data_IF_822424291640
#
_entry.id   IF_822424291640
#
_cell.length_a   1.000
_cell.length_b   1.000
_cell.length_c   1.000
_cell.angle_alpha   90.00
_cell.angle_beta   90.00
_cell.angle_gamma   90.00
#
_symmetry.space_group_name_H-M   'P 1'
#
loop_
_entity.id
_entity.type
_entity.pdbx_description
1 polymer ?
#
# COMPACT_ATOMS: atom_id res chain seq x y z
N UNK A 1 12.97 -28.60 39.11
CA UNK A 1 13.70 -27.78 37.79
C UNK A 1 12.13 -27.16 37.82
N UNK A 2 13.24 -25.78 36.73
CA UNK A 2 13.02 -24.23 36.59
C UNK A 2 12.84 -24.79 34.92
N UNK A 3 11.58 -24.47 34.13
CA UNK A 3 11.87 -24.32 32.65
C UNK A 3 11.81 -23.09 32.33
N UNK A 4 12.72 -22.55 31.63
CA UNK A 4 12.89 -21.17 31.14
C UNK A 4 12.56 -21.54 29.39
N UNK A 5 11.66 -20.67 29.06
CA UNK A 5 11.06 -20.66 27.58
C UNK A 5 10.90 -19.04 27.43
N UNK A 6 11.46 -18.86 26.12
CA UNK A 6 11.91 -17.82 25.23
C UNK A 6 10.81 -17.85 24.30
N UNK A 7 10.00 -16.80 24.11
CA UNK A 7 8.83 -16.89 23.24
C UNK A 7 8.81 -15.38 22.35
N UNK A 8 9.34 -15.11 21.05
CA UNK A 8 8.70 -14.25 20.42
C UNK A 8 7.61 -13.96 19.59
N UNK A 9 6.67 -12.82 19.73
CA UNK A 9 5.52 -13.04 18.61
C UNK A 9 4.18 -13.57 19.13
N UNK A 10 4.13 -15.05 19.25
CA UNK A 10 3.03 -15.51 19.70
C UNK A 10 2.38 -15.55 21.27
N UNK A 11 0.96 -15.37 20.99
CA UNK A 11 0.09 -15.49 21.81
C UNK A 11 0.17 -16.64 22.46
N UNK A 12 1.03 -17.15 23.71
CA UNK A 12 0.84 -18.27 24.55
C UNK A 12 -0.42 -18.10 25.88
N UNK A 13 -0.82 -19.29 25.79
CA UNK A 13 -1.73 -19.61 27.10
C UNK A 13 -1.34 -20.20 27.97
N UNK A 14 -1.30 -20.21 29.53
CA UNK A 14 -0.64 -20.85 30.24
C UNK A 14 -1.89 -21.78 31.14
N UNK A 15 -1.96 -22.33 31.49
CA UNK A 15 -3.17 -23.31 32.59
C UNK A 15 -2.56 -22.74 33.77
N UNK A 16 -2.84 -22.02 34.62
CA UNK A 16 -2.25 -22.24 36.18
C UNK A 16 -3.77 -22.86 37.05
N UNK A 17 -2.88 -23.86 37.65
CA UNK A 17 -4.15 -24.38 38.88
C UNK A 17 -3.73 -23.28 40.14
N UNK A 18 -5.00 -23.62 41.06
CA UNK A 18 -5.24 -22.91 42.25
C UNK A 18 -3.54 -22.78 42.62
N UNK A 19 -3.74 -21.94 43.63
CA UNK A 19 -2.57 -21.56 44.76
C UNK A 19 -0.98 -21.17 43.92
N UNK A 20 -0.84 -20.72 42.44
CA UNK A 20 0.04 -20.19 41.76
C UNK A 20 0.56 -18.36 42.33
N UNK A 21 1.48 -18.03 42.61
CA UNK A 21 2.11 -17.05 43.27
C UNK A 21 2.44 -16.48 41.51
N UNK A 22 1.80 -15.26 41.72
CA UNK A 22 2.39 -14.20 40.39
C UNK A 22 3.83 -13.53 40.87
N UNK A 23 4.50 -13.44 40.31
CA UNK A 23 5.98 -12.39 40.61
C UNK A 23 5.62 -10.79 40.29
N UNK A 24 6.44 -10.12 40.70
CA UNK A 24 6.23 -8.69 40.09
C UNK A 24 6.94 -8.72 38.84
N UNK A 25 6.06 -8.12 38.01
CA UNK A 25 5.62 -7.87 36.40
C UNK A 25 5.05 -8.85 35.64
N UNK A 26 4.03 -9.26 36.23
CA UNK A 26 3.34 -9.87 35.64
C UNK A 26 1.53 -9.07 35.57
N UNK A 27 1.86 -7.92 35.72
CA UNK A 27 0.42 -6.85 36.09
C UNK A 27 -0.61 -7.20 34.23
N UNK A 28 -1.59 -7.55 34.93
CA UNK A 28 -2.61 -8.14 33.96
C UNK A 28 -2.59 -6.43 32.82
N UNK A 29 -3.01 -6.47 31.74
CA UNK A 29 -3.37 -5.22 31.20
C UNK A 29 -4.36 -4.64 31.61
N UNK A 30 -4.45 -3.14 32.01
CA UNK A 30 -5.91 -2.62 32.24
C UNK A 30 -7.16 -2.42 31.19
N UNK A 31 -6.65 -2.78 29.73
CA UNK A 31 -7.85 -3.28 28.81
C UNK A 31 -8.50 -4.25 28.91
N UNK A 32 -8.57 -4.76 29.59
CA UNK A 32 -9.93 -5.94 30.04
C UNK A 32 -10.41 -5.76 31.07
N UNK A 33 -11.42 -4.70 30.48
CA UNK A 33 -13.05 -4.22 31.46
C UNK A 33 -13.49 -5.39 32.07
N UNK A 34 -14.11 -5.67 33.42
CA UNK A 34 -14.28 -6.65 34.29
C UNK A 34 -15.73 -6.55 33.51
N UNK A 35 -15.87 -7.96 32.53
CA UNK A 35 -17.47 -8.28 32.06
C UNK A 35 -17.57 -8.79 30.88
N UNK A 36 -16.82 -9.35 29.79
CA UNK A 36 -16.89 -9.82 29.14
C UNK A 36 -15.62 -11.37 28.88
N UNK A 37 -15.66 -11.80 30.02
CA UNK A 37 -15.35 -13.14 29.90
C UNK A 37 -15.61 -13.95 31.43
N UNK A 38 -17.27 -14.44 31.84
CA UNK A 38 -17.40 -15.28 32.42
C UNK A 38 -16.66 -16.32 32.43
N UNK A 39 -15.52 -16.33 33.15
CA UNK A 39 -14.77 -17.82 33.89
C UNK A 39 -15.66 -18.83 34.74
N UNK A 40 -15.99 -19.87 34.38
CA UNK A 40 -16.34 -20.84 35.11
C UNK A 40 -16.05 -20.65 36.35
N UNK A 41 -16.74 -20.44 37.58
CA UNK A 41 -16.40 -20.72 38.73
C UNK A 41 -15.79 -21.63 39.45
N UNK A 42 -14.27 -21.29 39.71
CA UNK A 42 -13.53 -21.73 40.77
C UNK A 42 -12.27 -22.94 40.24
N UNK A 43 -12.12 -23.80 39.35
CA UNK A 43 -10.79 -24.23 38.44
C UNK A 43 -9.73 -24.38 38.18
N UNK A 44 -9.67 -23.39 37.05
CA UNK A 44 -8.50 -23.11 36.36
C UNK A 44 -8.30 -21.76 36.06
N UNK A 45 -7.09 -21.02 36.13
CA UNK A 45 -6.85 -19.78 35.99
C UNK A 45 -6.55 -20.02 34.28
N UNK A 46 -6.20 -18.88 32.99
CA UNK A 46 -5.80 -18.85 32.14
C UNK A 46 -4.70 -17.84 32.19
N UNK A 47 -3.39 -18.09 32.37
CA UNK A 47 -2.57 -16.62 31.67
C UNK A 47 -1.99 -16.56 30.76
N UNK A 48 -2.51 -15.37 29.96
CA UNK A 48 -2.27 -15.25 28.30
C UNK A 48 -0.72 -14.40 28.36
N UNK A 49 -0.10 -14.68 27.80
CA UNK A 49 1.41 -13.71 27.61
C UNK A 49 1.50 -13.54 26.18
N UNK A 50 1.57 -12.49 25.83
CA UNK A 50 1.87 -11.75 24.55
C UNK A 50 3.25 -10.75 25.00
N UNK A 51 4.57 -11.38 23.78
CA UNK A 51 5.89 -10.67 23.34
C UNK A 51 5.50 -9.73 22.32
N UNK A 52 5.30 -8.85 22.97
CA UNK A 52 4.83 -7.59 21.83
C UNK A 52 5.12 -7.26 19.82
N UNK A 53 5.71 -6.45 19.58
CA UNK A 53 5.62 -6.38 18.15
C UNK A 53 6.83 -6.23 17.18
N UNK A 54 7.17 -6.59 16.10
CA UNK A 54 8.37 -6.34 15.68
C UNK A 54 9.67 -6.56 15.83
N UNK A 55 9.58 -7.85 16.98
CA UNK A 55 11.24 -7.98 17.78
C UNK A 55 11.52 -7.07 18.85
N UNK A 56 10.47 -5.71 19.04
CA UNK A 56 11.55 -5.52 20.32
C UNK A 56 11.28 -5.82 21.43
N UNK A 57 10.39 -7.04 21.85
CA UNK A 57 10.24 -7.30 22.80
C UNK A 57 10.77 -8.79 23.17
N UNK A 58 11.31 -9.34 23.90
CA UNK A 58 11.64 -10.69 24.20
C UNK A 58 10.88 -11.21 25.35
N UNK A 59 10.13 -11.98 25.95
CA UNK A 59 9.65 -12.51 27.16
C UNK A 59 10.31 -13.76 27.38
N UNK A 60 10.77 -13.23 28.83
CA UNK A 60 11.38 -14.54 29.41
C UNK A 60 10.13 -14.90 30.69
N UNK A 61 9.56 -16.67 30.21
CA UNK A 61 9.00 -16.92 31.15
C UNK A 61 9.43 -18.16 31.69
N UNK A 62 9.83 -17.75 33.41
CA UNK A 62 10.25 -18.61 34.04
C UNK A 62 8.99 -19.42 35.12
N UNK A 63 9.08 -20.98 34.75
CA UNK A 63 7.99 -21.74 35.39
C UNK A 63 8.53 -22.93 36.55
N UNK A 64 7.98 -22.45 37.80
CA UNK A 64 8.60 -23.57 39.11
C UNK A 64 7.63 -24.36 38.79
N UNK A 65 7.64 -25.92 38.68
CA UNK A 65 6.69 -27.04 38.91
C UNK A 65 7.61 -28.06 40.02
N UNK A 66 6.57 -28.35 40.75
CA UNK A 66 6.60 -29.48 41.32
C UNK A 66 5.81 -30.68 41.39
N UNK A 67 6.49 -31.76 41.98
CA UNK A 67 5.79 -33.14 41.85
C UNK A 67 4.60 -33.17 42.81
N UNK A 68 3.95 -33.98 42.28
CA UNK A 68 2.49 -34.48 42.80
C UNK A 68 2.94 -35.96 43.62
N UNK A 69 2.40 -36.49 44.86
CA UNK A 69 2.18 -38.00 45.11
C UNK A 69 1.89 -38.63 44.01
N UNK A 70 2.69 -40.29 44.30
CA UNK A 70 2.09 -41.03 43.08
C UNK A 70 0.86 -41.20 43.00
N UNK A 71 -0.40 -41.53 41.94
CA UNK A 71 -1.63 -42.08 42.13
C UNK A 71 -2.56 -40.92 41.57
N UNK A 72 -2.04 -39.26 41.50
CA UNK A 72 -3.34 -38.65 40.83
C UNK A 72 -3.00 -38.13 39.21
N UNK A 73 -3.98 -38.14 38.59
CA UNK A 73 -3.83 -38.03 37.24
C UNK A 73 -2.63 -36.46 36.81
N UNK A 74 -2.46 -35.81 37.44
CA UNK A 74 -1.86 -34.66 36.94
C UNK A 74 -0.02 -34.79 38.26
N UNK A 75 0.79 -35.68 37.37
CA UNK A 75 2.06 -35.21 38.19
C UNK A 75 3.02 -34.68 38.73
N UNK A 76 2.96 -33.15 37.75
CA UNK A 76 3.86 -32.11 38.10
C UNK A 76 2.83 -30.50 38.25
N UNK A 77 2.81 -29.93 38.69
CA UNK A 77 1.68 -28.54 39.07
C UNK A 77 2.57 -27.43 39.10
N UNK A 78 2.35 -26.23 38.68
CA UNK A 78 3.10 -25.15 38.47
C UNK A 78 2.91 -24.36 39.70
N UNK A 79 3.93 -24.01 40.44
CA UNK A 79 3.61 -23.41 41.61
C UNK A 79 4.15 -21.72 42.19
N UNK A 80 5.31 -21.49 40.50
CA UNK A 80 5.39 -20.06 40.34
C UNK A 80 5.41 -19.80 38.86
N UNK A 81 5.02 -18.85 38.44
CA UNK A 81 5.23 -17.89 37.33
C UNK A 81 5.97 -16.92 37.21
N UNK A 82 7.15 -16.22 36.53
CA UNK A 82 7.44 -15.01 36.35
C UNK A 82 8.04 -14.74 35.02
N UNK A 83 7.23 -13.60 34.58
CA UNK A 83 7.59 -12.70 32.95
C UNK A 83 8.72 -11.99 33.39
N UNK A 84 9.38 -11.67 32.29
CA UNK A 84 10.16 -10.39 32.62
C UNK A 84 10.48 -9.62 30.84
N UNK A 85 10.12 -8.77 30.31
CA UNK A 85 10.07 -8.49 29.04
C UNK A 85 11.26 -8.34 28.94
N UNK A 86 12.10 -8.39 28.17
CA UNK A 86 13.01 -8.08 28.09
C UNK A 86 13.30 -7.07 26.26
N UNK A 87 13.11 -5.67 26.50
CA UNK A 87 12.45 -4.84 25.82
C UNK A 87 13.98 -4.53 25.36
N UNK A 88 14.49 -4.93 23.37
CA UNK A 88 15.52 -4.61 22.49
C UNK A 88 15.67 -3.18 22.58
N UNK A 89 16.40 -2.17 23.09
CA UNK A 89 16.29 -0.86 22.62
C UNK A 89 17.36 -0.40 22.12
N UNK A 90 18.66 -1.39 22.32
CA UNK A 90 20.21 -0.84 22.05
C UNK A 90 19.83 -2.10 20.52
N UNK A 91 20.18 -1.77 19.27
CA UNK A 91 21.02 -2.29 18.03
C UNK A 91 22.58 -2.43 18.56
N UNK A 92 22.28 -4.07 18.71
CA UNK A 92 23.97 -4.31 19.29
C UNK A 92 24.77 -4.04 18.14
N UNK A 93 25.71 -3.91 18.56
CA UNK A 93 26.92 -3.07 17.31
C UNK A 93 27.39 -4.16 16.56
N UNK A 94 27.47 -4.39 15.07
CA UNK A 94 27.37 -5.10 13.71
C UNK A 94 28.66 -5.92 13.84
N UNK A 95 30.10 -5.49 15.11
CA UNK A 95 31.02 -6.27 15.40
C UNK A 95 30.55 -7.31 16.19
N UNK A 96 29.57 -6.85 17.67
CA UNK A 96 29.03 -7.42 18.87
C UNK A 96 28.80 -8.55 18.35
N UNK A 97 28.60 -9.17 17.70
CA UNK A 97 27.67 -10.71 17.50
C UNK A 97 28.61 -11.55 17.47
N UNK A 98 28.73 -12.58 18.74
CA UNK A 98 29.59 -13.56 18.84
C UNK A 98 29.92 -14.50 17.65
N UNK A 99 28.91 -14.89 16.88
CA UNK A 99 29.11 -15.67 16.24
C UNK A 99 29.69 -15.78 14.71
N UNK A 100 30.60 -16.56 14.01
CA UNK A 100 30.90 -16.30 12.64
C UNK A 100 29.32 -16.34 11.85
N UNK A 101 28.68 -16.74 11.90
CA UNK A 101 27.89 -17.34 10.90
C UNK A 101 26.66 -15.85 11.06
N UNK A 102 26.40 -15.50 12.27
CA UNK A 102 25.59 -14.06 11.98
C UNK A 102 26.33 -13.36 11.48
N UNK A 103 27.73 -12.95 11.59
CA UNK A 103 28.10 -11.68 10.58
C UNK A 103 28.51 -12.16 9.38
N UNK A 104 28.49 -13.79 8.70
CA UNK A 104 28.04 -14.28 7.13
C UNK A 104 26.86 -13.70 6.88
N UNK A 105 25.99 -14.01 7.52
CA UNK A 105 24.72 -13.51 7.17
C UNK A 105 24.38 -12.50 6.85
N UNK A 106 24.81 -11.79 7.99
CA UNK A 106 24.80 -10.11 7.91
C UNK A 106 25.40 -9.58 6.76
N UNK A 107 26.67 -9.88 6.68
CA UNK A 107 27.05 -9.14 5.08
C UNK A 107 26.37 -10.15 4.19
N UNK A 108 26.03 -10.97 3.95
CA UNK A 108 25.08 -11.38 2.40
C UNK A 108 24.27 -10.71 2.58
N UNK A 109 23.64 -9.93 3.52
CA UNK A 109 21.95 -9.53 3.75
C UNK A 109 22.74 -8.07 3.52
N UNK A 110 23.51 -7.50 3.93
CA UNK A 110 23.90 -6.14 3.80
C UNK A 110 24.19 -5.74 2.22
N UNK A 111 25.24 -6.45 1.60
CA UNK A 111 25.40 -6.36 0.00
C UNK A 111 24.36 -6.87 -0.77
N UNK A 112 23.75 -7.75 -0.34
CA UNK A 112 22.39 -8.53 -1.37
C UNK A 112 21.20 -7.71 -1.49
N UNK A 113 20.76 -7.38 -0.39
CA UNK A 113 19.43 -7.02 -0.06
C UNK A 113 19.63 -5.56 0.10
N UNK A 114 20.42 -5.01 1.57
CA UNK A 114 19.92 -3.66 1.27
C UNK A 114 20.59 -2.67 0.77
N UNK A 115 21.32 -2.81 -0.07
CA UNK A 115 22.10 -2.09 -1.53
C UNK A 115 20.80 -1.94 -2.42
N UNK A 116 20.07 -2.95 -2.85
CA UNK A 116 18.56 -2.44 -3.64
C UNK A 116 17.82 -1.81 -2.62
N UNK A 117 17.57 -2.50 -1.47
CA UNK A 117 16.51 -1.64 -0.97
C UNK A 117 17.01 -0.42 -0.57
N UNK A 118 18.14 0.53 -0.60
CA UNK A 118 18.54 1.46 -0.41
C UNK A 118 19.17 2.32 -1.88
N UNK A 119 18.31 1.98 -2.74
CA UNK A 119 18.29 2.90 -4.44
C UNK A 119 17.19 4.07 -3.99
N UNK A 120 17.39 5.06 -4.53
CA UNK A 120 16.98 6.13 -4.58
C UNK A 120 16.15 5.87 -5.90
N UNK A 121 14.06 6.25 -5.35
CA UNK A 121 13.90 6.06 -6.56
C UNK A 121 13.00 7.66 -6.97
N UNK A 122 12.76 8.19 -5.74
CA UNK A 122 11.62 9.60 -6.34
C UNK A 122 12.93 10.77 -4.97
N UNK A 123 11.48 11.62 -5.36
CA UNK A 123 12.39 13.09 -4.17
C UNK A 123 10.87 13.35 -3.81
N UNK A 124 10.66 14.68 -2.57
CA UNK A 124 9.56 14.74 -2.40
C UNK A 124 9.79 16.41 -1.77
N UNK A 125 8.79 17.68 -2.19
CA UNK A 125 8.65 18.92 -1.96
C UNK A 125 9.00 19.31 -0.43
N UNK A 126 7.67 18.32 0.39
CA UNK A 126 7.25 18.30 1.68
C UNK A 126 7.37 17.06 2.21
N UNK A 127 7.68 17.49 3.90
CA UNK A 127 7.17 16.37 4.75
C UNK A 127 6.38 16.13 4.62
N UNK A 128 6.01 14.35 5.09
CA UNK A 128 4.66 13.45 4.63
C UNK A 128 4.62 13.00 5.99
N UNK A 129 3.69 13.04 6.66
CA UNK A 129 3.97 11.54 7.87
C UNK A 129 3.21 10.58 7.48
N UNK A 130 4.12 9.63 7.78
CA UNK A 130 3.24 8.44 7.45
C UNK A 130 3.08 7.71 8.64
N UNK A 131 1.46 7.73 8.84
CA UNK A 131 1.17 7.06 10.25
C UNK A 131 -0.12 6.13 9.79
N UNK A 132 0.47 4.87 10.20
CA UNK A 132 -0.55 3.49 9.74
C UNK A 132 -1.36 3.90 11.38
N UNK A 133 -1.45 3.84 12.16
CA UNK A 133 -2.40 4.63 13.16
C UNK A 133 -3.14 5.30 13.22
N UNK A 134 -3.27 6.46 12.55
CA UNK A 134 -4.05 7.25 11.62
C UNK A 134 -4.71 6.77 10.71
N UNK A 135 -3.98 6.15 9.88
CA UNK A 135 -4.90 5.57 8.47
C UNK A 135 -5.98 4.19 9.03
N UNK A 136 -5.98 3.93 10.16
CA UNK A 136 -7.01 2.79 10.70
C UNK A 136 -7.78 3.53 11.03
N UNK A 137 -8.14 5.30 11.25
CA UNK A 137 -9.42 5.79 11.89
C UNK A 137 -9.61 7.15 11.15
N UNK A 138 -8.86 7.44 10.36
CA UNK A 138 -9.03 8.41 8.95
C UNK A 138 -8.40 8.69 8.12
N UNK A 139 -8.50 9.47 7.40
CA UNK A 139 -8.25 9.55 5.82
C UNK A 139 -6.78 10.18 6.08
N UNK A 140 -5.89 9.51 5.44
CA UNK A 140 -4.38 10.50 5.32
C UNK A 140 -4.02 10.78 3.84
N UNK A 141 -3.37 12.00 4.26
CA UNK A 141 -2.40 11.77 2.87
C UNK A 141 -2.14 10.82 1.77
N UNK A 142 -0.79 10.18 2.97
CA UNK A 142 -0.20 8.87 1.95
C UNK A 142 -0.91 7.76 1.71
N UNK A 143 -2.21 7.95 2.39
CA UNK A 143 -3.13 7.06 1.95
C UNK A 143 -3.87 7.46 0.50
N UNK A 144 -4.15 8.42 0.53
CA UNK A 144 -5.03 8.80 -0.76
C UNK A 144 -3.79 8.89 -1.72
N UNK A 145 -2.43 8.70 -1.68
CA UNK A 145 -1.05 9.17 -2.71
C UNK A 145 -1.17 7.45 -3.01
N UNK A 146 -0.98 6.71 -1.88
CA UNK A 146 -1.21 5.35 -2.69
C UNK A 146 -2.31 4.95 -3.28
N UNK A 147 -3.50 5.11 -3.09
CA UNK A 147 -4.46 4.51 -3.63
C UNK A 147 -4.78 5.39 -5.10
N UNK A 148 -4.61 6.64 -5.36
CA UNK A 148 -4.19 7.12 -6.39
C UNK A 148 -3.76 6.68 -7.52
N UNK A 149 -2.46 6.60 -6.90
CA UNK A 149 -0.89 6.29 -7.53
C UNK A 149 -1.79 4.57 -8.03
N UNK A 150 -1.57 4.15 -7.40
CA UNK A 150 -2.37 2.22 -7.78
C UNK A 150 -3.49 2.39 -8.92
N UNK A 151 -4.52 3.37 -8.77
CA UNK A 151 -5.60 3.15 -9.32
C UNK A 151 -5.45 3.34 -11.19
N UNK A 152 -4.23 5.01 -11.36
CA UNK A 152 -3.98 5.21 -12.48
C UNK A 152 -2.96 4.13 -13.35
N UNK A 153 -2.21 4.08 -12.17
CA UNK A 153 -1.04 2.16 -13.18
C UNK A 153 -1.44 1.41 -13.32
N UNK A 154 -2.87 1.05 -12.55
CA UNK A 154 -3.80 0.11 -13.07
C UNK A 154 -4.35 0.33 -14.71
N UNK A 155 -4.87 1.40 -14.47
CA UNK A 155 -6.19 1.97 -15.75
C UNK A 155 -5.51 2.14 -16.81
N UNK A 156 -3.57 2.23 -16.50
CA UNK A 156 -2.80 2.41 -17.79
C UNK A 156 -2.52 0.95 -18.51
N UNK A 157 -2.63 0.37 -17.23
CA UNK A 157 -2.24 -1.42 -17.46
C UNK A 157 -3.20 -2.08 -18.19
N UNK A 158 -4.44 -1.95 -17.52
CA UNK A 158 -5.79 -2.68 -18.41
C UNK A 158 -6.63 -2.19 -19.07
N UNK A 159 -7.02 -1.52 -20.17
CA UNK A 159 -7.81 -0.40 -20.83
C UNK A 159 -8.69 -1.44 -20.93
N UNK A 160 -9.04 -2.64 -20.92
CA UNK A 160 -10.49 -3.40 -21.30
C UNK A 160 -11.51 -3.28 -20.22
N UNK A 161 -11.34 -3.06 -18.73
CA UNK A 161 -12.32 -3.23 -17.51
C UNK A 161 -12.59 -1.70 -16.82
N UNK A 162 -11.38 -0.63 -17.05
CA UNK A 162 -11.29 0.41 -16.77
C UNK A 162 -12.24 0.65 -15.31
N UNK A 163 -11.53 0.14 -13.71
CA UNK A 163 -11.99 -0.09 -12.22
C UNK A 163 -12.18 1.77 -12.16
N UNK A 164 -13.61 1.89 -11.87
CA UNK A 164 -14.51 3.18 -11.46
C UNK A 164 -13.29 4.01 -10.38
N UNK A 165 -12.95 2.79 -9.02
CA UNK A 165 -12.47 3.59 -7.95
C UNK A 165 -11.48 2.11 -7.50
N UNK A 166 -10.25 2.66 -6.52
CA UNK A 166 -9.73 1.61 -5.88
C UNK A 166 -10.15 1.22 -4.45
N UNK A 167 -9.76 0.43 -3.51
CA UNK A 167 -10.13 0.62 -1.96
C UNK A 167 -8.95 -0.02 -1.64
N UNK A 168 -8.56 -0.72 -0.77
CA UNK A 168 -7.64 -1.00 0.30
C UNK A 168 -8.07 -0.25 1.87
N UNK A 169 -7.40 -1.18 3.02
CA UNK A 169 -8.12 -0.56 4.31
C UNK A 169 -6.85 0.25 4.90
N UNK A 170 -6.79 0.58 5.73
CA UNK A 170 -5.88 1.32 6.58
C UNK A 170 -5.05 0.68 7.03
N UNK A 171 -5.47 -0.70 7.63
CA UNK A 171 -4.54 -2.00 7.96
C UNK A 171 -3.03 -2.30 6.98
N UNK A 172 -3.28 -1.83 5.79
CA UNK A 172 -2.36 -2.19 4.42
C UNK A 172 -1.38 -0.89 4.78
N UNK A 173 -1.67 0.24 5.60
CA UNK A 173 -0.55 1.23 5.71
C UNK A 173 0.33 1.20 6.63
N UNK A 174 1.42 0.73 6.67
CA UNK A 174 2.89 0.43 7.95
C UNK A 174 3.38 1.75 7.93
N UNK A 175 4.16 1.40 9.12
CA UNK A 175 4.90 2.18 9.22
C UNK A 175 4.14 3.45 10.55
N UNK A 176 5.66 4.39 11.23
CA UNK A 176 5.32 5.36 12.24
C UNK A 176 6.75 6.48 12.05
N UNK A 177 6.58 7.08 10.68
CA UNK A 177 7.81 7.95 10.59
C UNK A 177 7.59 8.97 9.70
N UNK A 178 7.97 10.10 9.53
CA UNK A 178 8.19 10.67 8.61
C UNK A 178 9.10 11.09 7.59
N UNK A 179 8.32 10.70 5.90
CA UNK A 179 8.95 10.77 4.89
C UNK A 179 9.25 12.55 4.77
N UNK A 180 10.76 12.80 5.25
CA UNK A 180 11.54 14.44 5.17
C UNK A 180 11.72 15.15 3.91
N UNK A 181 11.22 16.27 3.78
CA UNK A 181 11.67 17.58 2.82
C UNK A 181 12.81 17.37 2.57
N UNK A 182 13.67 16.81 2.90
CA UNK A 182 14.92 16.74 2.37
C UNK A 182 15.50 15.21 1.97
N UNK A 183 14.49 14.59 1.89
CA UNK A 183 14.79 12.92 1.79
C UNK A 183 13.76 12.00 0.20
N UNK A 184 15.28 11.66 -0.32
CA UNK A 184 15.20 10.70 -1.29
C UNK A 184 14.31 9.82 -0.92
N UNK A 185 13.10 9.44 -1.68
CA UNK A 185 12.07 8.11 -1.52
C UNK A 185 13.20 7.03 -1.82
N UNK A 186 13.35 6.10 -0.79
CA UNK A 186 14.25 4.70 -1.16
C UNK A 186 12.88 3.50 -1.69
N UNK A 187 13.02 2.55 -2.46
CA UNK A 187 12.42 1.09 -2.31
C UNK A 187 12.38 0.56 -1.18
N UNK A 188 12.96 0.50 -0.10
CA UNK A 188 12.99 0.23 0.99
C UNK A 188 12.06 0.98 1.85
N UNK A 189 11.58 2.34 1.49
CA UNK A 189 10.41 2.74 2.79
C UNK A 189 9.40 2.69 1.77
N UNK A 190 9.21 2.50 0.29
CA UNK A 190 8.12 1.72 -0.18
C UNK A 190 7.48 0.66 0.29
N UNK A 191 8.73 -0.24 0.39
CA UNK A 191 8.10 -1.77 1.02
C UNK A 191 7.80 -2.15 2.09
N UNK A 192 8.49 -0.85 3.18
CA UNK A 192 7.96 -0.59 4.93
C UNK A 192 6.75 -0.45 4.84
N UNK A 193 6.41 0.27 4.00
CA UNK A 193 5.06 1.35 3.73
C UNK A 193 3.91 -0.02 3.55
N UNK A 194 4.14 -0.85 2.36
CA UNK A 194 3.37 -1.40 1.73
C UNK A 194 4.02 -2.79 2.03
N UNK A 195 4.10 -3.63 3.34
CA UNK A 195 5.61 -4.93 3.39
C UNK A 195 3.89 -6.06 2.44
N UNK A 196 2.80 -6.13 2.57
CA UNK A 196 2.15 -7.75 2.58
C UNK A 196 2.64 -7.62 0.76
N UNK A 197 2.84 -8.94 1.00
CA UNK A 197 2.76 -9.50 -1.14
C UNK A 197 1.37 -10.06 -1.30
N UNK A 198 0.11 -8.97 -1.30
CA UNK A 198 -0.88 -9.57 -1.49
C UNK A 198 -1.06 -8.74 -2.69
N UNK A 199 -1.51 -9.68 -3.92
CA UNK A 199 -1.80 -8.84 -5.55
C UNK A 199 -3.01 -8.08 -5.70
N UNK A 200 -2.67 -7.38 -6.02
CA UNK A 200 -3.68 -6.59 -6.59
C UNK A 200 -4.79 -7.66 -7.60
N UNK A 201 -6.01 -7.19 -7.17
CA UNK A 201 -7.17 -8.11 -7.76
C UNK A 201 -8.44 -7.35 -8.13
N UNK A 202 -8.83 -6.87 -9.24
CA UNK A 202 -10.21 -6.87 -10.23
C UNK A 202 -11.27 -7.61 -9.65
N UNK A 203 -12.05 -6.50 -9.16
CA UNK A 203 -13.70 -7.27 -8.80
C UNK A 203 -14.60 -6.80 -9.27
N UNK A 204 -15.91 -7.35 -9.93
CA UNK A 204 -16.93 -6.75 -10.16
C UNK A 204 -17.91 -7.22 -9.12
N UNK A 205 -18.37 -6.29 -8.70
CA UNK A 205 -19.59 -5.79 -7.50
C UNK A 205 -20.48 -5.25 -7.64
N UNK A 206 -21.56 -5.94 -7.19
CA UNK A 206 -23.25 -4.60 -7.40
C UNK A 206 -23.22 -3.87 -6.10
N UNK A 207 -23.70 -2.30 -6.64
CA UNK A 207 -23.76 -1.44 -5.64
C UNK A 207 -24.28 -1.68 -4.56
N UNK A 208 -25.16 -2.55 -4.38
CA UNK A 208 -25.96 -3.13 -2.96
C UNK A 208 -24.50 -3.47 -1.98
N UNK A 209 -23.96 -4.25 -2.63
CA UNK A 209 -23.23 -5.01 -1.84
C UNK A 209 -21.39 -4.54 -1.83
N UNK A 210 -21.28 -3.50 -2.72
CA UNK A 210 -19.98 -2.07 -2.54
C UNK A 210 -20.44 -1.31 -1.21
N UNK A 211 -22.25 -0.60 -1.03
CA UNK A 211 -22.57 -0.52 -0.26
C UNK A 211 -22.44 -0.99 1.04
N UNK A 212 -22.86 -2.47 1.45
CA UNK A 212 -22.79 -3.24 2.81
C UNK A 212 -21.28 -3.29 2.85
N UNK A 213 -20.56 -3.64 1.83
CA UNK A 213 -18.92 -3.66 2.40
C UNK A 213 -18.21 -2.45 2.89
N UNK A 214 -18.82 -1.34 2.56
CA UNK A 214 -18.34 0.18 3.26
C UNK A 214 -18.79 0.49 3.75
N UNK A 215 -20.05 -0.16 4.53
CA UNK A 215 -20.98 0.51 6.08
C UNK A 215 -20.23 -0.40 6.82
N UNK A 216 -19.99 -1.68 6.66
CA UNK A 216 -19.20 -3.06 7.64
C UNK A 216 -18.21 -2.36 7.95
N UNK A 217 -17.20 -1.81 7.28
CA UNK A 217 -15.70 -1.68 7.33
C UNK A 217 -15.94 -0.55 7.94
N UNK A 218 -16.84 0.50 7.84
CA UNK A 218 -16.89 1.71 8.75
C UNK A 218 -17.07 1.55 10.18
N UNK A 219 -18.31 0.92 10.31
CA UNK A 219 -18.82 0.47 11.20
C UNK A 219 -17.88 0.27 12.63
N UNK A 220 -16.59 -0.87 11.60
CA UNK A 220 -15.98 -2.01 12.43
C UNK A 220 -14.41 -0.80 13.05
N UNK A 221 -14.40 -0.05 12.17
CA UNK A 221 -12.99 0.96 11.86
C UNK A 221 -13.16 1.96 13.89
N UNK A 222 -14.68 2.43 14.00
CA UNK A 222 -15.04 3.07 14.78
C UNK A 222 -15.68 2.33 15.82
N UNK A 223 -15.00 2.14 17.39
CA UNK A 223 -16.16 2.06 18.39
C UNK A 223 -16.07 3.22 19.77
N UNK A 224 -17.12 3.73 19.88
CA UNK A 224 -16.97 4.37 20.91
C UNK A 224 -16.39 3.49 22.25
N UNK A 225 -15.36 4.50 23.32
CA UNK A 225 -15.55 4.33 24.34
C UNK A 225 -14.65 3.38 25.08
N UNK A 226 -13.83 2.99 24.11
CA UNK A 226 -12.68 1.49 24.39
C UNK A 226 -11.53 1.96 23.54
N UNK A 227 -10.66 2.64 23.82
CA UNK A 227 -9.21 2.72 23.01
C UNK A 227 -9.34 2.33 21.53
N UNK A 228 -8.74 3.05 20.91
CA UNK A 228 -8.42 3.37 19.08
C UNK A 228 -8.59 1.47 18.83
N UNK A 229 -9.70 0.71 18.10
CA UNK A 229 -9.96 -0.37 18.05
C UNK A 229 -8.69 -0.48 16.43
N UNK A 230 -7.80 -1.00 16.76
CA UNK A 230 -6.50 -1.03 15.37
C UNK A 230 -7.40 -1.97 14.34
N UNK A 231 -8.63 -2.03 14.35
CA UNK A 231 -9.01 -3.42 13.26
C UNK A 231 -8.67 -3.69 11.92
N UNK A 232 -8.05 -2.09 11.32
CA UNK A 232 -7.85 -2.30 10.21
C UNK A 232 -8.38 -1.61 9.13
N UNK A 233 -9.51 -1.69 9.22
CA UNK A 233 -10.71 -1.90 8.29
C UNK A 233 -10.90 -0.39 7.53
N UNK A 234 -10.34 0.59 7.84
CA UNK A 234 -11.45 2.01 7.63
C UNK A 234 -10.69 1.65 6.50
N UNK A 235 -11.70 2.49 5.46
CA UNK A 235 -11.49 2.30 3.68
C UNK A 235 -10.44 3.40 3.51
N UNK A 236 -9.37 3.28 2.77
CA UNK A 236 -8.63 4.45 1.95
C UNK A 236 -8.90 3.98 0.51
N UNK A 237 -9.55 4.93 -0.17
CA UNK A 237 -10.08 5.06 -1.50
C UNK A 237 -9.31 6.05 -2.88
N UNK A 238 -9.66 5.34 -3.70
CA UNK A 238 -9.56 6.26 -4.95
C UNK A 238 -10.81 6.09 -5.78
N UNK A 239 -10.86 7.04 -6.56
CA UNK A 239 -12.42 7.28 -7.71
C UNK A 239 -13.69 7.53 -6.63
N UNK A 240 -14.04 7.56 -5.43
CA UNK A 240 -14.94 7.85 -4.85
C UNK A 240 -14.56 9.04 -3.20
N UNK A 241 -16.00 9.14 -3.45
CA UNK A 241 -16.31 9.97 -2.09
C UNK A 241 -17.35 9.36 -1.32
N UNK A 242 -17.02 9.10 0.33
CA UNK A 242 -17.73 8.57 1.03
C UNK A 242 -18.19 9.39 2.69
N UNK A 243 -19.61 9.49 2.48
CA UNK A 243 -20.16 10.51 3.49
C UNK A 243 -20.75 9.51 4.47
N UNK A 244 -20.08 9.37 5.98
CA UNK A 244 -20.69 8.45 6.88
C UNK A 244 -21.12 9.11 7.91
N UNK A 245 -21.85 8.61 9.00
CA UNK A 245 -21.62 9.06 10.55
C UNK A 245 -21.60 8.02 11.57
N UNK A 246 -20.20 8.34 12.32
CA UNK A 246 -19.50 7.72 13.44
C UNK A 246 -20.15 7.28 14.82
N UNK A 247 -21.37 8.53 14.77
CA UNK A 247 -22.01 8.76 16.20
C UNK A 247 -23.55 7.51 16.48
N UNK A 248 -23.32 6.47 15.79
CA UNK A 248 -24.51 5.69 15.55
C UNK A 248 -24.40 4.52 15.99
N UNK A 249 -25.42 3.42 16.09
CA UNK A 249 -25.16 2.26 16.42
C UNK A 249 -24.52 1.36 16.13
N UNK A 250 -23.75 0.69 16.87
CA UNK A 250 -23.11 -0.75 16.46
C UNK A 250 -23.78 -2.09 15.98
N UNK A 251 -25.02 -1.60 15.70
CA UNK A 251 -25.53 -2.62 14.91
C UNK A 251 -25.43 -2.50 13.47
N UNK A 252 -25.45 -3.49 12.51
CA UNK A 252 -24.78 -3.30 11.06
C UNK A 252 -26.78 -2.37 10.59
N UNK A 253 -27.61 -3.30 10.90
CA UNK A 253 -28.51 -2.98 10.61
C UNK A 253 -29.50 -1.47 10.83
N UNK A 254 -28.78 -1.04 12.35
CA UNK A 254 -29.24 0.30 12.26
C UNK A 254 -28.39 1.58 12.41
N UNK A 255 -27.30 1.35 12.19
CA UNK A 255 -26.18 2.34 10.95
C UNK A 255 -26.73 2.63 10.41
N UNK A 256 -26.70 3.97 10.07
CA UNK A 256 -26.66 4.38 8.74
C UNK A 256 -26.36 4.02 7.74
N UNK A 257 -26.98 4.25 6.22
CA UNK A 257 -26.09 3.53 5.18
C UNK A 257 -25.24 4.83 4.75
N UNK A 258 -24.03 4.47 4.30
CA UNK A 258 -23.15 5.93 3.51
C UNK A 258 -23.75 6.36 2.44
N UNK A 259 -23.49 7.64 1.81
CA UNK A 259 -23.39 8.22 1.07
C UNK A 259 -22.58 8.25 0.13
N UNK A 260 -22.47 7.45 -0.96
CA UNK A 260 -20.95 7.16 -1.68
C UNK A 260 -21.44 8.07 -3.30
N UNK A 261 -20.71 8.22 -3.60
CA UNK A 261 -20.38 9.32 -5.00
C UNK A 261 -19.33 8.98 -5.29
N UNK A 262 -18.86 8.58 -7.27
CA UNK A 262 -17.95 8.21 -7.68
C UNK A 262 -17.21 9.76 -7.97
N UNK A 263 -15.66 9.84 -8.27
CA UNK A 263 -15.38 11.09 -8.68
C UNK A 263 -14.00 10.83 -9.69
N UNK A 264 -13.91 12.02 -10.81
CA UNK A 264 -12.82 11.92 -11.58
C UNK A 264 -11.98 13.32 -11.56
N UNK A 265 -10.56 12.92 -11.68
CA UNK A 265 -9.82 14.25 -11.70
C UNK A 265 -9.89 14.76 -13.24
N UNK A 266 -10.23 15.95 -13.43
CA UNK A 266 -10.27 16.83 -14.45
C UNK A 266 -9.08 17.21 -14.55
N UNK A 267 -8.11 17.55 -15.21
CA UNK A 267 -6.74 17.65 -15.09
C UNK A 267 -6.70 19.33 -15.79
N UNK A 268 -7.34 19.46 -16.90
CA UNK A 268 -7.77 21.21 -16.97
C UNK A 268 -8.44 22.06 -16.59
N UNK A 269 -9.07 21.08 -15.57
CA UNK A 269 -9.41 22.02 -14.21
C UNK A 269 -9.28 22.49 -12.97
N UNK A 270 -7.97 21.39 -12.86
CA UNK A 270 -7.37 20.93 -11.11
C UNK A 270 -8.56 21.00 -10.11
N UNK A 271 -9.12 19.55 -10.60
CA UNK A 271 -10.64 19.42 -9.53
C UNK A 271 -10.80 18.70 -9.98
N UNK A 272 -11.54 17.87 -9.05
CA UNK A 272 -12.44 16.79 -9.36
C UNK A 272 -13.99 17.05 -9.30
N UNK A 273 -14.11 16.01 -10.25
CA UNK A 273 -15.86 16.39 -10.43
C UNK A 273 -16.99 14.65 -10.28
N UNK A 274 -17.83 15.18 -9.25
CA UNK A 274 -18.85 13.89 -9.18
C UNK A 274 -19.11 13.04 -10.65
N UNK A 275 -19.27 12.01 -10.92
CA UNK A 275 -19.31 11.90 -12.34
C UNK A 275 -21.14 10.79 -11.87
N UNK A 276 -21.30 10.62 -10.61
CA UNK A 276 -22.34 9.87 -10.62
C UNK A 276 -22.70 9.92 -8.81
N UNK A 277 -23.78 9.08 -8.21
CA UNK A 277 -23.96 8.52 -7.32
C UNK A 277 -24.35 7.37 -7.12
N UNK A 278 -23.68 6.52 -5.89
CA UNK A 278 -24.16 4.63 -6.30
C UNK A 278 -25.08 4.58 -6.40
N UNK A 279 -25.55 3.61 -7.58
CA UNK A 279 -26.73 2.84 -7.84
C UNK A 279 -26.81 1.52 -7.27
N UNK A 280 -27.58 0.65 -6.41
CA UNK A 280 -27.24 -0.60 -5.60
C UNK A 280 -27.49 -1.48 -6.59
N UNK A 281 -28.38 -1.00 -7.89
CA UNK A 281 -29.11 -2.32 -9.07
C UNK A 281 -27.77 -2.51 -10.01
N UNK A 282 -26.48 -1.58 -10.04
CA UNK A 282 -25.26 -1.15 -11.07
C UNK A 282 -24.34 -2.18 -10.55
N UNK A 283 -23.51 -2.89 -11.47
CA UNK A 283 -22.61 -3.65 -11.22
C UNK A 283 -21.01 -2.76 -11.67
N UNK A 284 -20.18 -2.44 -10.87
CA UNK A 284 -18.65 -1.82 -10.56
C UNK A 284 -17.79 -2.51 -11.05
N UNK A 285 -16.63 -2.07 -11.63
CA UNK A 285 -15.63 -2.78 -11.56
C UNK A 285 -14.74 -2.23 -10.17
N UNK A 286 -14.35 -2.64 -9.17
CA UNK A 286 -13.36 -2.20 -8.14
C UNK A 286 -12.17 -2.68 -8.26
N UNK A 287 -11.04 -1.91 -7.88
CA UNK A 287 -9.79 -2.40 -7.95
C UNK A 287 -9.21 -2.84 -6.52
N UNK A 288 -8.81 -3.60 -6.13
CA UNK A 288 -8.27 -4.10 -4.58
C UNK A 288 -7.48 -4.69 -4.78
N UNK A 289 -6.93 -5.33 -3.26
CA UNK A 289 -5.90 -6.51 -3.14
C UNK A 289 -6.86 -7.60 -2.95
N UNK A 290 -6.18 -9.13 -2.88
CA UNK A 290 -6.52 -10.18 -3.07
C UNK A 290 -7.10 -10.44 -1.77
N UNK A 291 -6.54 -10.22 -0.35
CA UNK A 291 -6.92 -10.33 0.71
C UNK A 291 -8.10 -9.49 1.25
N UNK A 292 -8.75 -8.55 0.37
CA UNK A 292 -9.75 -7.98 0.77
C UNK A 292 -10.97 -8.67 -0.46
N UNK A 293 -10.51 -8.86 -1.66
CA UNK A 293 -11.32 -9.43 -2.55
C UNK A 293 -11.71 -10.47 -1.44
N UNK A 294 -11.12 -11.46 -1.04
CA UNK A 294 -11.82 -12.65 -0.17
C UNK A 294 -12.71 -12.14 1.22
N UNK A 295 -12.97 -10.94 1.19
CA UNK A 295 -13.99 -10.10 2.24
C UNK A 295 -13.52 -10.30 3.41
N UNK A 296 -11.39 -10.25 3.97
CA UNK A 296 -11.50 -9.90 4.49
C UNK A 296 -11.66 -8.12 5.93
N UNK A 297 -10.80 -8.04 6.75
CA UNK A 297 -11.24 -6.97 7.24
C UNK A 297 -12.27 -6.15 7.08
N UNK A 298 -13.61 -6.98 7.20
CA UNK A 298 -14.98 -6.48 7.43
C UNK A 298 -15.51 -5.91 6.05
N UNK A 299 -15.30 -6.38 5.39
CA UNK A 299 -15.28 -6.35 3.72
C UNK A 299 -16.29 -7.31 3.15
N UNK A 300 -16.19 -8.68 3.83
CA UNK A 300 -17.03 -9.54 3.20
C UNK A 300 -18.08 -10.32 4.87
N UNK A 301 -19.03 -10.84 4.71
CA UNK A 301 -19.86 -11.61 5.35
C UNK A 301 -19.21 -12.53 5.76
N UNK A 302 -19.97 -12.92 7.15
CA UNK A 302 -19.33 -14.17 8.16
C UNK A 302 -19.03 -15.20 6.83
N UNK A 303 -17.80 -16.50 7.34
CA UNK A 303 -17.56 -17.70 6.60
C UNK A 303 -18.52 -18.36 6.70
N UNK A 304 -20.13 -18.37 7.00
CA UNK A 304 -20.73 -19.90 6.69
C UNK A 304 -21.46 -19.57 5.60
N UNK A 305 -21.81 -17.66 5.33
CA UNK A 305 -22.68 -18.25 4.29
C UNK A 305 -22.41 -17.24 2.69
N UNK A 306 -20.97 -16.52 2.81
CA UNK A 306 -20.39 -15.63 1.86
C UNK A 306 -21.69 -14.67 0.96
N UNK A 307 -22.90 -13.84 1.97
CA UNK A 307 -24.10 -14.25 1.46
C UNK A 307 -24.21 -12.73 0.78
N UNK A 308 -22.74 -11.70 1.16
CA UNK A 308 -22.64 -10.42 0.79
C UNK A 308 -21.46 -9.51 1.01
N UNK A 309 -21.46 -8.27 0.24
CA UNK A 309 -19.80 -7.52 0.10
C UNK A 309 -19.03 -8.24 -0.84
N UNK A 310 -18.21 -7.79 -0.68
CA UNK A 310 -16.42 -8.71 -1.22
C UNK A 310 -16.45 -10.33 -1.63
N UNK A 311 -17.00 -11.06 -1.04
CA UNK A 311 -17.17 -11.70 -0.71
C UNK A 311 -18.19 -12.93 -2.45
N UNK A 312 -19.21 -12.03 -2.60
CA UNK A 312 -19.93 -12.08 -3.29
C UNK A 312 -19.65 -11.79 -4.99
N UNK A 313 -18.35 -10.77 -4.42
CA UNK A 313 -18.19 -10.15 -5.89
C UNK A 313 -17.17 -11.26 -6.94
N UNK A 314 -17.62 -11.22 -7.99
CA UNK A 314 -16.70 -11.81 -9.24
C UNK A 314 -15.33 -11.49 -9.37
N UNK A 315 -14.17 -12.17 -9.21
CA UNK A 315 -12.86 -12.01 -9.44
C UNK A 315 -12.77 -12.20 -10.62
N UNK A 316 -12.44 -10.60 -11.11
CA UNK A 316 -12.14 -10.86 -12.83
C UNK A 316 -10.94 -11.01 -13.10
N UNK A 317 -9.82 -10.77 -12.45
CA UNK A 317 -8.59 -10.88 -12.50
C UNK A 317 -7.89 -10.45 -11.28
N UNK A 318 -6.57 -11.82 -11.33
CA UNK A 318 -5.65 -11.05 -9.86
C UNK A 318 -4.31 -11.22 -10.84
N UNK A 319 -3.93 -10.39 -10.26
CA UNK A 319 -2.30 -9.89 -10.30
C UNK A 319 -1.42 -10.83 -9.92
N UNK A 320 -1.20 -12.04 -9.48
CA UNK A 320 -0.05 -12.31 -8.78
C UNK A 320 1.17 -11.72 -8.59
N UNK A 321 1.87 -11.17 -10.20
CA UNK A 321 2.79 -10.32 -10.28
C UNK A 321 3.08 -8.88 -9.74
N UNK A 322 2.24 -8.37 -9.35
CA UNK A 322 1.63 -7.41 -9.04
C UNK A 322 1.02 -6.93 -7.65
N UNK A 323 1.95 -7.29 -6.51
CA UNK A 323 1.12 -6.96 -5.32
C UNK A 323 1.53 -5.38 -5.35
N UNK A 324 1.09 -4.93 -4.02
CA UNK A 324 0.89 -3.46 -4.19
C UNK A 324 2.06 -2.33 -3.75
N UNK A 325 3.40 -3.00 -3.44
CA UNK A 325 4.38 -2.00 -3.31
C UNK A 325 4.82 -2.33 -5.03
N UNK A 326 4.79 -3.22 -5.42
CA UNK A 326 5.50 -3.52 -6.62
C UNK A 326 4.39 -2.50 -7.71
N UNK A 327 3.16 -2.43 -7.73
CA UNK A 327 2.54 -1.89 -8.32
C UNK A 327 2.96 0.18 -8.41
N UNK A 328 3.13 0.14 -7.16
CA UNK A 328 3.62 1.41 -6.35
C UNK A 328 4.91 1.77 -7.04
N UNK A 329 6.03 1.03 -6.96
CA UNK A 329 7.30 1.25 -7.79
C UNK A 329 7.26 1.37 -9.07
N UNK A 330 6.53 0.05 -9.91
CA UNK A 330 5.84 0.46 -11.49
C UNK A 330 5.45 1.67 -11.89
N UNK A 331 4.65 2.44 -11.29
CA UNK A 331 4.44 3.40 -11.45
C UNK A 331 5.19 4.57 -11.32
N UNK A 332 6.11 4.81 -10.09
CA UNK A 332 7.14 5.26 -9.99
C UNK A 332 8.44 5.57 -11.55
N UNK A 333 8.88 4.77 -11.35
CA UNK A 333 9.43 4.47 -12.68
C UNK A 333 8.54 4.76 -14.16
N UNK A 334 7.58 4.08 -14.73
CA UNK A 334 6.85 5.07 -15.25
C UNK A 334 6.56 6.54 -14.78
N UNK A 335 6.82 7.29 -13.91
CA UNK A 335 6.81 8.28 -13.94
C UNK A 335 8.27 8.65 -14.56
N UNK A 336 9.48 8.32 -14.24
CA UNK A 336 10.48 8.69 -14.53
C UNK A 336 10.80 8.52 -15.68
N UNK A 337 10.48 7.73 -16.26
CA UNK A 337 10.40 7.20 -17.43
C UNK A 337 9.73 8.24 -18.75
N UNK A 338 8.45 8.57 -18.43
CA UNK A 338 7.73 9.83 -18.94
C UNK A 338 8.55 11.27 -18.45
N UNK A 339 9.49 11.46 -17.75
CA UNK A 339 9.41 12.78 -17.40
C UNK A 339 11.13 13.04 -17.91
N UNK A 340 11.91 11.65 -17.99
CA UNK A 340 12.59 11.65 -19.24
C UNK A 340 12.37 11.76 -20.65
N UNK A 341 11.30 11.22 -21.03
CA UNK A 341 10.85 11.43 -22.51
C UNK A 341 10.41 12.80 -22.16
N UNK A 342 9.76 13.70 -21.60
CA UNK A 342 9.68 15.20 -21.69
C UNK A 342 10.95 16.22 -21.73
N UNK A 343 11.63 15.72 -20.79
CA UNK A 343 13.38 16.38 -21.25
C UNK A 343 13.75 16.11 -22.71
N UNK A 344 14.05 14.96 -22.71
CA UNK A 344 14.57 14.62 -24.07
C UNK A 344 13.45 15.61 -25.12
N UNK A 345 11.90 15.52 -25.09
CA UNK A 345 11.57 16.25 -26.19
C UNK A 345 11.68 17.89 -26.54
N UNK A 346 11.69 18.63 -24.92
CA UNK A 346 12.41 19.64 -24.74
C UNK A 346 13.98 19.48 -25.46
N UNK A 347 14.76 19.41 -25.48
CA UNK A 347 16.01 19.44 -25.90
C UNK A 347 15.94 18.92 -27.08
N UNK A 348 15.04 17.80 -28.05
CA UNK A 348 14.92 17.71 -29.51
C UNK A 348 14.26 18.98 -29.83
N UNK A 349 13.30 19.93 -29.16
CA UNK A 349 12.41 21.07 -29.81
C UNK A 349 13.71 22.36 -29.65
N UNK A 350 14.55 22.38 -29.06
CA UNK A 350 15.51 23.57 -29.12
C UNK A 350 16.60 23.18 -30.14
N UNK A 351 17.14 22.19 -30.03
CA UNK A 351 17.88 21.26 -31.52
C UNK A 351 16.48 21.99 -32.89
N UNK A 352 15.33 21.82 -33.45
CA UNK A 352 14.69 22.02 -34.19
C UNK A 352 14.16 22.97 -34.44
N UNK A 353 14.71 23.97 -33.37
CA UNK A 353 14.54 25.12 -33.46
C UNK A 353 15.69 26.40 -34.10
N UNK A 354 17.22 25.38 -33.91
CA UNK A 354 18.54 26.01 -34.67
C UNK A 354 18.23 25.81 -35.73
N UNK A 355 17.79 24.90 -36.96
CA UNK A 355 17.18 24.95 -37.98
C UNK A 355 16.44 25.87 -38.69
N UNK A 356 17.47 26.34 -40.03
CA UNK A 356 16.97 27.70 -40.72
C UNK A 356 15.63 27.10 -41.28
N UNK A 357 14.56 27.99 -41.33
CA UNK A 357 13.32 27.94 -42.06
C UNK A 357 13.18 27.90 -43.52
N UNK A 358 13.81 28.24 -43.57
CA UNK A 358 14.27 28.38 -45.33
C UNK A 358 15.44 27.89 -45.93
N UNK A 359 16.22 26.25 -45.10
CA UNK A 359 16.95 25.88 -46.03
C UNK A 359 16.27 24.52 -46.98
N UNK A 360 17.00 24.83 -48.40
CA UNK A 360 16.83 23.61 -49.37
C UNK A 360 17.17 22.13 -48.85
N UNK A 361 16.19 21.65 -49.31
CA UNK A 361 16.65 19.56 -49.05
C UNK A 361 17.31 18.92 -49.17
N UNK A 362 18.35 19.87 -49.86
CA UNK A 362 19.50 19.70 -50.18
C UNK A 362 21.03 19.67 -49.43
N UNK A 363 20.59 20.73 -48.25
CA UNK A 363 21.73 21.52 -47.50
C UNK A 363 21.36 20.88 -46.09
N UNK A 364 20.56 20.14 -45.86
CA UNK A 364 20.14 19.52 -44.34
C UNK A 364 20.87 18.53 -44.43
N UNK A 365 21.46 18.60 -42.97
CA UNK A 365 23.13 17.92 -42.77
C UNK A 365 22.55 16.35 -42.43
N UNK A 366 22.99 15.60 -43.29
CA UNK A 366 22.24 14.18 -43.43
C UNK A 366 22.04 13.50 -41.81
N UNK A 367 23.08 14.03 -41.16
CA UNK A 367 23.07 13.92 -39.46
C UNK A 367 21.88 14.33 -39.00
N UNK A 368 21.30 15.28 -39.15
CA UNK A 368 20.41 15.93 -38.51
C UNK A 368 18.92 14.68 -38.88
N UNK A 369 18.52 14.92 -40.10
CA UNK A 369 18.03 14.15 -40.93
C UNK A 369 17.79 12.51 -40.28
N UNK A 370 19.10 11.62 -40.11
CA UNK A 370 19.21 10.31 -39.76
C UNK A 370 18.46 10.19 -38.14
N UNK A 371 19.41 11.38 -37.67
CA UNK A 371 18.85 11.51 -35.81
C UNK A 371 17.58 11.61 -35.43
N UNK A 372 16.45 12.27 -36.33
CA UNK A 372 15.33 12.49 -36.14
C UNK A 372 14.51 11.19 -36.65
N UNK A 373 15.35 10.35 -37.81
CA UNK A 373 14.79 9.17 -38.37
C UNK A 373 14.82 8.33 -37.03
N UNK A 374 15.84 7.79 -36.39
CA UNK A 374 16.41 7.49 -35.28
C UNK A 374 15.11 7.79 -33.81
N UNK A 375 15.28 8.91 -33.91
CA UNK A 375 14.27 9.43 -32.89
C UNK A 375 12.92 8.76 -32.93
N UNK A 376 12.32 9.35 -34.16
CA UNK A 376 11.22 8.98 -34.81
C UNK A 376 10.91 7.05 -34.85
N UNK A 377 11.59 6.47 -34.90
CA UNK A 377 11.98 5.23 -35.14
C UNK A 377 11.47 4.70 -33.77
N UNK A 378 11.77 4.79 -32.72
CA UNK A 378 11.40 4.70 -31.10
C UNK A 378 10.45 5.47 -30.37
N UNK A 379 9.90 6.27 -30.93
CA UNK A 379 8.76 6.99 -30.58
C UNK A 379 7.21 5.86 -30.37
N UNK A 380 6.40 6.52 -29.42
CA UNK A 380 4.82 5.77 -29.62
C UNK A 380 4.33 6.83 -30.32
N UNK A 381 2.99 5.86 -30.64
CA UNK A 381 2.19 6.78 -32.16
C UNK A 381 1.61 8.40 -31.68
N UNK A 382 1.38 8.51 -30.16
CA UNK A 382 1.04 10.11 -30.23
C UNK A 382 2.10 10.47 -30.53
N UNK A 383 3.03 10.51 -29.90
CA UNK A 383 4.67 11.42 -30.14
C UNK A 383 5.21 11.43 -31.54
N UNK A 384 4.70 10.14 -32.34
CA UNK A 384 4.99 11.10 -33.75
C UNK A 384 3.91 11.85 -34.49
N UNK A 385 2.66 11.55 -34.31
CA UNK A 385 1.75 12.34 -34.76
C UNK A 385 2.07 13.81 -34.36
N UNK A 386 2.45 13.96 -32.87
CA UNK A 386 2.36 15.62 -32.85
C UNK A 386 4.17 16.10 -32.96
N UNK A 387 5.15 15.26 -33.33
CA UNK A 387 6.51 15.69 -34.55
C UNK A 387 6.02 15.86 -35.36
N UNK A 388 5.32 14.95 -36.76
CA UNK A 388 4.83 15.20 -37.82
C UNK A 388 4.50 16.80 -37.99
N UNK A 389 3.11 16.62 -37.29
CA UNK A 389 2.33 18.41 -36.91
C UNK A 389 3.46 19.75 -36.99
N UNK A 390 4.18 19.27 -36.25
CA UNK A 390 5.49 20.25 -35.66
C UNK A 390 6.01 20.18 -36.93
N UNK A 391 6.56 19.78 -37.66
CA UNK A 391 7.49 19.42 -38.53
C UNK A 391 6.89 20.16 -40.01
N UNK A 392 5.49 19.79 -40.01
CA UNK A 392 4.81 20.12 -41.23
C UNK A 392 4.56 21.72 -41.11
N UNK A 393 4.45 22.15 -39.73
CA UNK A 393 3.89 23.69 -39.81
C UNK A 393 5.57 24.39 -39.38
N UNK A 394 6.46 23.94 -39.73
CA UNK A 394 7.90 24.34 -39.89
C UNK A 394 8.70 24.71 -41.56
N UNK A 395 7.96 23.53 -42.24
CA UNK A 395 8.93 23.31 -43.64
C UNK A 395 7.80 23.65 -44.57
N UNK A 396 8.12 24.42 -45.39
CA UNK A 396 6.82 25.05 -46.33
C UNK A 396 6.41 24.21 -47.32
N UNK A 397 6.92 22.97 -47.53
CA UNK A 397 6.65 21.76 -48.64
C UNK A 397 6.67 20.67 -47.69
N UNK A 398 5.68 20.03 -48.67
CA UNK A 398 5.29 18.49 -47.70
C UNK A 398 6.45 16.84 -48.49
N UNK A 399 7.52 17.47 -48.54
CA UNK A 399 8.68 16.95 -48.79
C UNK A 399 9.08 15.57 -47.77
N UNK A 400 8.65 15.96 -46.40
CA UNK A 400 9.08 15.14 -45.64
C UNK A 400 8.11 14.11 -45.68
N UNK A 401 7.00 14.17 -45.55
CA UNK A 401 5.92 13.30 -45.95
C UNK A 401 5.93 12.20 -46.33
N UNK A 402 6.39 11.80 -47.30
CA UNK A 402 6.39 10.84 -48.20
C UNK A 402 7.46 9.77 -47.21
N UNK A 403 8.31 10.19 -46.74
CA UNK A 403 9.63 9.13 -45.97
C UNK A 403 8.96 8.01 -44.81
N UNK A 404 8.07 8.48 -44.28
CA UNK A 404 7.53 8.27 -43.35
C UNK A 404 6.09 6.93 -43.23
N UNK A 405 5.75 7.16 -44.18
CA UNK A 405 4.85 6.32 -44.88
C UNK A 405 5.49 5.21 -45.32
N UNK A 406 5.68 3.81 -44.09
CA UNK A 406 6.14 2.86 -44.63
C UNK A 406 6.61 1.74 -44.09
N UNK A 407 6.85 2.35 -42.41
CA UNK A 407 7.58 1.65 -41.11
C UNK A 407 6.08 0.78 -40.33
N UNK A 408 6.67 -0.59 -40.18
CA UNK A 408 5.70 -1.35 -39.27
C UNK A 408 5.37 -0.84 -37.91
N UNK A 409 4.60 -0.84 -37.93
CA UNK A 409 3.91 -0.51 -36.36
C UNK A 409 4.37 -1.83 -35.41
N UNK A 410 5.03 -1.80 -34.33
CA UNK A 410 5.91 -2.47 -33.83
C UNK A 410 4.21 -2.03 -32.61
N UNK A 411 3.43 -3.26 -32.13
CA UNK A 411 2.13 -3.05 -31.12
C UNK A 411 3.76 -3.52 -30.18
N UNK A 412 3.44 -3.36 -28.56
CA UNK A 412 4.24 -3.11 -28.06
C UNK A 412 6.20 -3.05 -27.85
N UNK A 413 6.59 -1.16 -27.80
CA UNK A 413 8.10 -1.16 -27.17
C UNK A 413 7.59 -0.44 -26.01
N UNK A 414 7.91 -0.82 -25.20
CA UNK A 414 7.86 -0.24 -23.67
C UNK A 414 9.12 0.66 -23.81
N UNK A 415 9.51 1.97 -24.32
CA UNK A 415 10.97 2.31 -23.84
C UNK A 415 11.26 2.58 -22.31
N UNK A 416 12.08 1.42 -22.55
CA UNK A 416 12.89 1.14 -20.89
C UNK A 416 13.85 1.86 -21.65
N UNK A 417 14.29 3.13 -21.78
CA UNK A 417 15.50 3.59 -21.77
C UNK A 417 15.54 4.95 -20.46
N UNK A 418 16.31 4.34 -19.38
CA UNK A 418 17.07 5.17 -18.67
C UNK A 418 18.28 6.20 -18.92
N UNK A 419 17.93 6.90 -19.94
CA UNK A 419 19.16 7.78 -20.36
C UNK A 419 20.03 8.00 -19.17
N UNK A 420 21.53 7.26 -19.70
CA UNK A 420 22.40 7.44 -18.92
C UNK A 420 23.20 8.69 -19.63
N UNK A 421 22.61 9.46 -18.35
CA UNK A 421 23.06 11.04 -17.63
C UNK A 421 22.47 11.92 -17.35
N UNK A 422 21.20 12.03 -16.50
CA UNK A 422 20.47 12.65 -15.82
C UNK A 422 20.22 12.36 -14.32
N UNK A 423 20.66 12.41 -13.25
CA UNK A 423 20.61 12.17 -11.94
C UNK A 423 19.60 12.41 -10.94
N UNK A 424 18.48 13.06 -11.75
CA UNK A 424 17.27 13.50 -11.22
C UNK A 424 16.44 12.68 -11.45
N UNK A 425 15.58 11.79 -9.85
CA UNK A 425 14.61 10.96 -9.69
C UNK A 425 13.13 12.08 -9.88
N UNK A 426 12.19 11.05 -10.19
CA UNK A 426 11.09 11.60 -10.61
C UNK A 426 10.93 12.62 -9.18
N UNK A 427 9.80 13.80 -9.06
CA UNK A 427 9.58 14.48 -8.26
C UNK A 427 7.87 14.19 -8.22
N UNK A 428 7.71 13.66 -6.78
CA UNK A 428 6.46 13.14 -5.86
C UNK A 428 5.07 14.23 -5.36
N UNK A 429 4.25 14.30 -6.34
CA UNK A 429 3.38 15.53 -5.52
C UNK A 429 2.67 14.79 -4.35
N UNK A 430 2.75 14.03 -3.21
CA UNK A 430 1.90 13.33 -2.55
C UNK A 430 1.02 14.45 -1.24
N UNK A 431 1.73 15.46 -1.25
CA UNK A 431 0.73 16.22 -1.01
C UNK A 431 -0.66 17.22 -1.28
N UNK A 432 -0.34 17.70 -3.03
CA UNK A 432 -0.55 18.92 -3.71
C UNK A 432 -1.94 17.52 -4.87
N UNK A 433 -1.87 17.69 -6.15
CA UNK A 433 -3.15 17.57 -6.84
C UNK A 433 -4.22 16.33 -6.44
N UNK A 434 -3.49 15.29 -6.12
CA UNK A 434 -4.34 14.34 -5.92
C UNK A 434 -4.78 14.33 -4.13
N UNK A 435 -4.43 14.88 -3.36
CA UNK A 435 -5.06 14.93 -2.31
C UNK A 435 -5.95 16.04 -2.12
N UNK A 436 -6.04 16.90 -3.05
CA UNK A 436 -6.63 17.61 -3.38
C UNK A 436 -8.26 17.73 -3.28
N UNK A 437 -9.14 16.46 -3.14
CA UNK A 437 -10.34 16.35 -3.37
C UNK A 437 -11.24 16.99 -1.68
N UNK A 438 -10.59 16.98 -0.96
CA UNK A 438 -10.63 17.73 0.23
C UNK A 438 -10.65 16.11 0.92
N UNK A 439 -11.67 16.13 1.96
CA UNK A 439 -11.70 14.66 2.34
C UNK A 439 -12.60 13.61 1.74
N UNK A 440 -12.30 12.94 1.09
CA UNK A 440 -12.74 11.50 0.56
C UNK A 440 -13.49 10.96 1.45
N UNK A 441 -13.24 11.09 2.65
CA UNK A 441 -14.38 10.56 3.94
C UNK A 441 -15.09 11.26 4.91
N UNK A 442 -16.23 12.14 4.42
CA UNK A 442 -16.58 12.87 5.36
C UNK A 442 -17.40 12.49 6.36
N UNK A 443 -17.21 12.81 7.49
CA UNK A 443 -18.37 12.12 8.71
C UNK A 443 -19.19 13.23 8.70
N UNK A 444 -20.53 13.08 9.26
CA UNK A 444 -22.17 14.04 8.57
C UNK A 444 -22.48 14.16 10.03
#
# INVERSE_FOLDING_TARGET
MGLISYLAGTVTAIPLGMGVKLGAGSELSPSLQPGCLRFPAAEERLLIIKSGTDFEDLSEIKITVENRPKGTKRHKIVTSVTVTRHHMSSRIAPDDFPSPMVRMLKRQFNNEVLEKLGEKIATIDEQVEVNGDKARVCETEIGNWIADSTLEWYSHLVVEYNPIAFIMTGGSIRGKKMLDSEGQITVRQIIELLPFDTPLTLIRISGEDLKKALKSALKNSFREGKELNSSGSFPVVSGMQIKWNSTKPTDLKLHPDPVISFVKWIQDKSTFECTGSLDPATEYYILTNSYLADGNDNLGGVEEDASWGFKKAEKIVTHEEYPMYKALLSHIDDLSALENQRRFWVEVEKELQKVPSNSQPHQCDLTAVTTLHLICYHMSQESRENLEKSIQTKTKEGALSSSFKGLPSSEYLKPRYRLMGGSDLPKLDIKGERSKVGNRLVEM
#
